data_IF_601357068234
#
_entry.id   IF_601357068234
#
_cell.length_a   1.000
_cell.length_b   1.000
_cell.length_c   1.000
_cell.angle_alpha   90.00
_cell.angle_beta   90.00
_cell.angle_gamma   90.00
#
_symmetry.space_group_name_H-M   'P 1'
#
loop_
_entity.id
_entity.type
_entity.pdbx_description
1 polymer ?
#
# COMPACT_ATOMS: atom_id res chain seq x y z
N UNK A 1 27.61 -3.61 13.38
CA UNK A 1 26.51 -2.52 12.12
C UNK A 1 25.93 -2.04 13.39
N UNK A 2 25.61 -0.96 13.76
CA UNK A 2 24.72 0.06 14.46
C UNK A 2 23.33 0.17 14.26
N UNK A 3 22.97 0.38 15.33
CA UNK A 3 21.16 0.32 14.49
C UNK A 3 20.92 1.52 15.35
N UNK A 4 20.21 2.77 14.99
CA UNK A 4 19.53 4.08 14.71
C UNK A 4 17.90 4.02 15.07
N UNK A 5 17.38 4.74 15.80
CA UNK A 5 15.90 4.61 16.01
C UNK A 5 15.58 6.58 16.15
N UNK A 6 14.31 6.45 15.67
CA UNK A 6 13.98 7.86 15.18
C UNK A 6 12.58 7.91 15.87
N UNK A 7 12.11 8.77 16.05
CA UNK A 7 10.68 8.66 16.93
C UNK A 7 10.03 10.31 15.95
N UNK A 8 9.18 9.73 15.49
CA UNK A 8 8.26 10.69 14.28
C UNK A 8 6.91 11.19 14.89
N UNK A 9 6.69 12.56 14.98
CA UNK A 9 5.04 12.63 15.05
C UNK A 9 4.29 12.68 13.58
N UNK A 10 3.32 12.19 13.48
CA UNK A 10 2.54 12.23 11.98
C UNK A 10 1.22 12.26 12.49
N UNK A 11 0.35 13.35 11.01
CA UNK A 11 -0.60 13.44 11.51
C UNK A 11 -1.78 12.87 10.64
N UNK A 12 -2.70 11.75 10.89
CA UNK A 12 -3.07 10.82 10.25
C UNK A 12 -4.78 11.67 9.67
N UNK A 13 -5.23 11.55 8.69
CA UNK A 13 -6.41 12.39 8.53
C UNK A 13 -7.06 11.37 7.91
N UNK A 14 -8.69 11.74 8.35
CA UNK A 14 -9.71 10.94 7.83
C UNK A 14 -11.03 11.76 7.15
N UNK A 15 -11.48 11.31 6.16
CA UNK A 15 -12.48 11.27 5.94
C UNK A 15 -13.75 10.84 6.76
N UNK A 16 -14.65 11.66 7.16
CA UNK A 16 -15.56 10.96 8.00
C UNK A 16 -17.29 11.03 7.52
N UNK A 17 -18.33 10.34 8.11
CA UNK A 17 -19.34 10.20 7.33
C UNK A 17 -20.11 9.16 8.16
N UNK A 18 -21.56 9.29 7.53
CA UNK A 18 -22.69 8.22 8.18
C UNK A 18 -22.54 7.18 7.17
N UNK A 19 -22.18 5.82 7.84
CA UNK A 19 -21.86 4.55 6.68
C UNK A 19 -23.54 3.72 6.32
N UNK A 20 -23.57 3.06 5.49
CA UNK A 20 -25.06 2.86 4.98
C UNK A 20 -24.11 0.97 4.68
N UNK A 21 -24.17 0.15 5.75
CA UNK A 21 -23.61 -1.16 5.30
C UNK A 21 -24.08 -1.54 4.42
N UNK A 22 -25.74 -2.03 4.94
CA UNK A 22 -26.23 -2.79 4.08
C UNK A 22 -26.58 -1.84 2.48
N UNK A 23 -25.93 -0.81 2.18
CA UNK A 23 -25.71 -0.70 0.57
C UNK A 23 -24.18 -0.58 0.44
N UNK A 24 -23.43 -1.10 1.00
CA UNK A 24 -22.04 -1.36 1.05
C UNK A 24 -21.60 0.40 1.26
N UNK A 25 -22.03 1.27 1.89
CA UNK A 25 -21.51 2.48 1.69
C UNK A 25 -20.26 2.53 2.84
N UNK A 26 -19.58 3.34 2.84
CA UNK A 26 -18.25 3.26 3.72
C UNK A 26 -18.04 4.95 3.48
N UNK A 27 -18.16 5.53 4.57
CA UNK A 27 -17.68 7.09 4.45
C UNK A 27 -16.46 7.42 5.43
N UNK A 28 -16.29 6.46 6.52
CA UNK A 28 -15.37 6.72 7.17
C UNK A 28 -13.85 5.96 6.56
N UNK A 29 -13.30 6.77 6.03
CA UNK A 29 -11.62 6.22 5.26
C UNK A 29 -10.62 7.48 5.55
N UNK A 30 -9.49 6.71 5.31
CA UNK A 30 -7.96 7.63 5.45
C UNK A 30 -8.03 8.03 4.08
N UNK A 31 -7.52 9.77 3.83
CA UNK A 31 -7.56 10.25 3.31
C UNK A 31 -6.46 9.92 2.26
N UNK A 32 -6.56 9.88 0.96
CA UNK A 32 -5.44 9.79 -0.19
C UNK A 32 -4.67 10.88 -0.56
N UNK A 33 -3.74 11.04 -0.41
CA UNK A 33 -2.77 12.33 -0.73
C UNK A 33 -2.63 12.40 -2.00
N UNK A 34 -2.11 13.34 -2.87
CA UNK A 34 -1.91 13.48 -4.14
C UNK A 34 -2.10 12.15 -4.77
N UNK A 35 -2.95 11.33 -5.18
CA UNK A 35 -3.29 10.78 -5.84
C UNK A 35 -2.07 9.76 -6.35
N UNK A 36 -0.92 9.73 -5.52
CA UNK A 36 0.34 8.91 -5.88
C UNK A 36 1.45 9.71 -6.94
N UNK A 37 0.89 11.30 -7.11
CA UNK A 37 1.74 11.96 -7.95
C UNK A 37 3.51 11.65 -7.26
N UNK A 38 4.35 11.44 -7.60
CA UNK A 38 5.89 11.39 -7.42
C UNK A 38 5.88 9.71 -6.81
N UNK A 39 5.05 8.71 -7.29
CA UNK A 39 5.38 7.19 -7.18
C UNK A 39 5.79 6.85 -8.56
N UNK A 40 6.44 5.38 -8.41
CA UNK A 40 6.32 5.10 -9.79
C UNK A 40 6.55 3.45 -9.22
N UNK A 41 6.15 2.86 -10.33
CA UNK A 41 6.10 1.34 -10.20
C UNK A 41 6.33 0.77 -10.86
N UNK A 42 7.71 -0.58 -10.65
CA UNK A 42 8.22 -1.29 -11.80
C UNK A 42 8.14 -2.72 -11.08
N UNK A 43 7.63 -3.79 -12.07
CA UNK A 43 8.01 -5.17 -12.19
C UNK A 43 8.97 -5.54 -13.04
N UNK A 44 9.70 -6.09 -12.10
CA UNK A 44 11.41 -7.02 -12.93
C UNK A 44 10.91 -8.47 -12.45
N UNK A 45 10.99 -9.76 -13.63
CA UNK A 45 11.27 -11.33 -13.13
C UNK A 45 12.62 -11.11 -13.66
N UNK A 46 13.43 -11.77 -12.86
CA UNK A 46 14.97 -12.70 -12.85
C UNK A 46 14.97 -13.65 -13.38
N UNK A 47 15.45 -14.21 -14.48
CA UNK A 47 15.18 -15.62 -14.80
C UNK A 47 16.24 -16.65 -14.23
N UNK A 48 16.31 -17.70 -14.42
CA UNK A 48 17.18 -18.64 -13.85
C UNK A 48 18.66 -18.80 -14.36
N UNK A 49 19.00 -17.27 -15.32
CA UNK A 49 20.39 -17.39 -15.92
C UNK A 49 21.02 -16.61 -14.93
N UNK A 50 20.14 -16.04 -14.02
CA UNK A 50 20.78 -14.52 -13.02
C UNK A 50 22.01 -15.23 -12.03
N UNK A 51 23.04 -15.05 -11.95
CA UNK A 51 24.41 -14.88 -11.18
C UNK A 51 23.74 -13.88 -9.60
N UNK A 52 22.88 -13.09 -9.36
CA UNK A 52 22.77 -12.63 -8.56
C UNK A 52 21.80 -13.39 -7.41
N UNK A 53 20.81 -14.07 -7.65
CA UNK A 53 20.53 -14.77 -6.77
C UNK A 53 20.34 -16.46 -7.17
N UNK A 54 21.51 -17.40 -7.39
CA UNK A 54 21.73 -18.50 -7.83
C UNK A 54 20.15 -19.88 -7.42
N UNK A 55 20.15 -19.54 -6.16
CA UNK A 55 19.46 -20.51 -5.28
C UNK A 55 18.02 -19.95 -4.99
N UNK A 56 17.56 -18.92 -6.35
CA UNK A 56 16.47 -18.21 -6.71
C UNK A 56 16.02 -17.91 -8.27
N UNK A 57 15.69 -19.04 -8.68
CA UNK A 57 16.11 -18.80 -10.15
C UNK A 57 14.78 -18.05 -10.83
N UNK A 58 13.81 -18.03 -10.16
CA UNK A 58 12.50 -17.21 -10.88
C UNK A 58 12.35 -16.14 -9.49
N UNK A 59 13.48 -15.18 -9.31
CA UNK A 59 12.93 -13.93 -8.53
C UNK A 59 12.11 -13.21 -8.98
N UNK A 60 11.03 -12.50 -8.35
CA UNK A 60 9.92 -11.46 -8.77
C UNK A 60 9.92 -10.26 -8.06
N UNK A 61 10.41 -9.24 -8.57
CA UNK A 61 10.53 -7.77 -7.98
C UNK A 61 9.24 -6.92 -8.36
N UNK A 62 9.21 -6.53 -7.39
CA UNK A 62 8.11 -5.09 -7.47
C UNK A 62 9.01 -3.83 -7.00
N UNK A 63 9.39 -2.65 -7.71
CA UNK A 63 9.95 -1.80 -7.07
C UNK A 63 8.81 -0.62 -6.72
N UNK A 64 9.31 -0.18 -5.63
CA UNK A 64 8.35 1.13 -5.11
C UNK A 64 8.87 2.09 -4.95
N UNK A 65 9.00 2.63 -6.34
CA UNK A 65 10.06 4.13 -5.95
C UNK A 65 9.26 5.48 -5.80
N UNK A 66 9.74 6.23 -4.81
CA UNK A 66 9.39 7.43 -4.81
C UNK A 66 9.88 8.50 -4.76
N UNK A 67 9.37 9.99 -4.82
CA UNK A 67 10.19 11.40 -4.24
C UNK A 67 10.30 11.22 -2.77
N UNK A 68 10.79 11.82 -1.95
CA UNK A 68 10.58 12.16 -0.31
C UNK A 68 9.36 12.55 0.32
N UNK A 69 8.76 12.96 -0.62
CA UNK A 69 7.58 13.94 -0.37
C UNK A 69 6.67 12.95 -0.28
N UNK A 70 6.57 12.23 -1.92
CA UNK A 70 5.61 11.10 -2.20
C UNK A 70 5.72 10.19 -0.84
N UNK A 71 6.60 9.64 -0.91
CA UNK A 71 6.76 8.78 0.30
C UNK A 71 6.35 8.42 1.31
N UNK A 72 6.67 9.72 1.83
CA UNK A 72 6.33 9.99 3.21
C UNK A 72 4.49 9.56 3.38
N UNK A 73 4.06 10.83 2.15
CA UNK A 73 2.25 10.74 2.15
C UNK A 73 1.82 9.54 2.18
N UNK A 74 2.32 8.44 1.37
CA UNK A 74 2.15 7.23 1.25
C UNK A 74 2.51 6.40 2.64
N UNK A 75 3.67 6.81 3.03
CA UNK A 75 3.82 5.88 4.94
C UNK A 75 2.40 6.54 5.58
N UNK A 76 2.23 7.36 5.70
CA UNK A 76 1.65 8.52 6.18
C UNK A 76 -0.22 8.08 6.25
N UNK A 77 -0.53 7.72 4.49
CA UNK A 77 -1.55 7.07 4.35
C UNK A 77 -1.68 5.84 5.17
N UNK A 78 -0.40 4.59 5.00
CA UNK A 78 -0.98 3.42 5.41
C UNK A 78 -1.04 3.09 6.86
N UNK A 79 -0.76 4.24 7.63
CA UNK A 79 -0.82 4.01 8.91
C UNK A 79 -1.82 4.32 9.15
N UNK A 80 -2.41 5.59 8.59
CA UNK A 80 -3.99 5.86 8.42
C UNK A 80 -4.48 4.63 8.24
N UNK A 81 -4.70 4.36 7.09
CA UNK A 81 -5.50 2.79 7.33
C UNK A 81 -5.37 1.89 7.92
N UNK A 82 -4.36 1.63 8.36
CA UNK A 82 -4.15 0.33 9.49
C UNK A 82 -4.92 1.13 10.84
N UNK A 83 -4.71 2.10 11.28
CA UNK A 83 -5.38 2.51 12.35
C UNK A 83 -6.89 2.88 12.01
N UNK A 84 -7.48 2.82 10.85
CA UNK A 84 -8.84 3.90 10.33
C UNK A 84 -10.01 2.27 11.19
N UNK A 85 -10.73 3.12 12.47
CA UNK A 85 -11.76 2.98 12.61
C UNK A 85 -13.01 3.31 12.03
N UNK A 86 -13.52 1.42 11.40
CA UNK A 86 -14.78 1.50 10.01
C UNK A 86 -15.11 0.30 10.14
N UNK A 87 -16.58 0.69 9.59
CA UNK A 87 -17.09 -0.90 9.65
C UNK A 87 -17.01 -1.24 8.30
N UNK A 88 -15.99 -1.29 7.54
CA UNK A 88 -15.56 -1.84 5.85
C UNK A 88 -14.75 -3.05 6.78
N UNK A 89 -15.15 -4.28 6.26
CA UNK A 89 -14.27 -5.25 6.54
C UNK A 89 -12.35 -5.15 5.90
N UNK A 90 -12.66 -4.31 4.50
CA UNK A 90 -11.74 -4.25 3.84
C UNK A 90 -11.22 -3.09 3.14
N UNK A 91 -11.67 -1.79 4.34
CA UNK A 91 -10.82 -0.73 4.02
C UNK A 91 -9.74 -0.32 2.51
N UNK A 92 -10.08 0.40 1.40
CA UNK A 92 -9.13 0.39 1.03
C UNK A 92 -8.96 1.82 0.45
N UNK A 93 -7.62 2.11 -0.29
CA UNK A 93 -7.47 3.41 -1.38
C UNK A 93 -7.02 3.44 -2.83
N UNK A 94 -6.89 3.99 -3.74
CA UNK A 94 -6.33 4.05 -4.69
C UNK A 94 -5.86 5.67 -5.09
N UNK A 95 -4.87 5.03 -5.49
CA UNK A 95 -3.69 6.17 -6.38
C UNK A 95 -3.95 5.97 -7.45
N UNK A 96 -4.33 6.74 -8.22
CA UNK A 96 -4.59 6.62 -9.78
C UNK A 96 -3.51 7.25 -10.65
N UNK A 97 -2.50 7.99 -10.14
CA UNK A 97 -1.36 8.68 -10.53
C UNK A 97 -0.15 8.30 -10.33
N UNK A 98 -0.06 7.08 -10.41
CA UNK A 98 1.22 6.14 -9.86
C UNK A 98 1.83 6.06 -11.53
N UNK A 99 2.95 6.38 -11.76
CA UNK A 99 3.50 6.45 -13.09
C UNK A 99 4.05 5.01 -12.93
N UNK A 100 4.02 3.79 -14.16
CA UNK A 100 4.68 2.36 -14.11
C UNK A 100 6.00 2.60 -15.53
N UNK A 101 6.96 1.86 -15.21
CA UNK A 101 8.22 1.96 -15.85
C UNK A 101 8.10 1.47 -16.98
N UNK A 102 7.15 0.79 -16.98
CA UNK A 102 6.89 0.31 -18.52
C UNK A 102 6.19 1.41 -19.92
N UNK A 103 5.23 2.40 -19.13
CA UNK A 103 5.04 3.59 -19.50
C UNK A 103 3.66 2.97 -19.06
N UNK A 104 2.85 4.89 -19.14
CA UNK A 104 1.17 5.41 -18.55
C UNK A 104 1.82 5.20 -17.27
N UNK A 105 0.21 4.78 -17.34
CA UNK A 105 -0.24 5.07 -15.19
C UNK A 105 -0.72 3.65 -14.54
N UNK A 106 -0.60 3.29 -13.42
CA UNK A 106 -1.10 2.21 -12.54
C UNK A 106 -2.19 2.70 -11.77
N UNK A 107 -3.16 1.82 -10.73
CA UNK A 107 -3.78 2.66 -9.63
C UNK A 107 -2.79 1.37 -8.78
N UNK A 108 -2.48 2.08 -7.43
CA UNK A 108 -1.71 1.31 -6.24
C UNK A 108 -2.91 1.27 -5.44
N UNK A 109 -3.35 0.25 -5.06
CA UNK A 109 -4.51 0.13 -3.94
C UNK A 109 -4.53 -0.64 -2.95
N UNK A 110 -3.70 0.33 -2.13
CA UNK A 110 -3.80 -0.24 -0.57
C UNK A 110 -4.56 -1.12 0.02
N UNK A 111 -4.80 -1.85 0.11
CA UNK A 111 -5.80 -2.41 1.43
C UNK A 111 -5.88 -3.07 2.57
N UNK A 112 -6.86 -3.35 3.76
CA UNK A 112 -6.88 -3.86 4.92
C UNK A 112 -7.47 -5.19 4.64
N UNK A 113 -6.74 -5.71 5.72
CA UNK A 113 -7.56 -7.14 4.87
C UNK A 113 -7.17 -7.39 6.74
N UNK A 114 -8.57 -8.54 7.27
CA UNK A 114 -8.23 -9.30 8.65
C UNK A 114 -7.21 -10.49 8.58
N UNK A 115 -7.07 -10.98 7.01
CA UNK A 115 -6.52 -12.22 6.82
C UNK A 115 -6.05 -12.17 5.35
N UNK A 116 -4.74 -12.67 4.98
CA UNK A 116 -4.38 -12.62 3.66
C UNK A 116 -4.88 -13.83 2.76
N UNK A 117 -5.80 -13.48 1.75
CA UNK A 117 -6.28 -14.31 1.15
C UNK A 117 -5.53 -16.03 0.80
N UNK A 118 -6.02 -16.78 0.91
CA UNK A 118 -5.68 -18.20 1.05
C UNK A 118 -5.40 -18.77 2.31
N UNK A 119 -5.23 -17.69 3.56
CA UNK A 119 -5.15 -18.49 4.59
C UNK A 119 -6.01 -18.79 5.58
N UNK A 120 -5.80 -19.95 6.54
CA UNK A 120 -6.74 -20.75 6.96
C UNK A 120 -6.94 -19.75 8.26
N UNK A 121 -7.85 -19.15 8.76
CA UNK A 121 -8.43 -18.84 10.01
C UNK A 121 -7.81 -19.50 11.14
N UNK A 122 -7.65 -19.42 12.10
CA UNK A 122 -7.02 -19.61 13.57
C UNK A 122 -7.89 -20.62 14.02
N UNK A 123 -7.77 -21.72 14.22
CA UNK A 123 -8.48 -22.56 14.90
C UNK A 123 -9.60 -23.66 13.77
N UNK A 124 -9.49 -23.12 12.49
CA UNK A 124 -9.97 -23.48 11.48
C UNK A 124 -9.46 -25.34 10.57
#
# INVERSE_FOLDING_TARGET
MSHATRDVTIRLEYNTGQDEPDRGIFRNQAVVPNDGEGLLVAYHELDESSDVFPENPHQRQIHLVGTKGALEALGTYLIALARLDSADPEPYGSFDHVRFEGGGTVRLMPRRVAQLPGDRPEGA
#
